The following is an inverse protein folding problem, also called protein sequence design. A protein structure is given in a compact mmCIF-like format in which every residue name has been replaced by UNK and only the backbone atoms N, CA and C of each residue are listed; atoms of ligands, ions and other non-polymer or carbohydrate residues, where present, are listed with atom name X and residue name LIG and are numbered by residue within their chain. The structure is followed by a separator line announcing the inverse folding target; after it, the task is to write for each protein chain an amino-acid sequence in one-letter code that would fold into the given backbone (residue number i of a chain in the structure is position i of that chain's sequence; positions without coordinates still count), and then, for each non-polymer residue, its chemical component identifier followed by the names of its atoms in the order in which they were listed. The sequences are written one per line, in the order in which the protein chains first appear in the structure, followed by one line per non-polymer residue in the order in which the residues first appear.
data_IF_300621075811
#
_entry.id   IF_300621075811
#
_cell.length_a   1.000
_cell.length_b   1.000
_cell.length_c   1.000
_cell.angle_alpha   90.00
_cell.angle_beta   90.00
_cell.angle_gamma   90.00
#
_symmetry.space_group_name_H-M   'P 1'
#
loop_
_entity.id
_entity.type
_entity.pdbx_description
1 polymer ?
#
# COMPACT_ATOMS: atom_id res chain seq x y z
N UNK A 1 2.50 21.96 0.99
CA UNK A 1 1.43 20.27 0.78
C UNK A 1 2.43 19.24 0.25
N UNK A 2 2.98 18.34 0.97
CA UNK A 2 3.67 17.78 0.69
C UNK A 2 3.15 16.25 1.09
N UNK A 3 2.95 15.39 0.25
CA UNK A 3 2.33 13.95 0.79
C UNK A 3 3.44 13.54 1.22
N UNK A 4 2.92 12.23 2.41
CA UNK A 4 3.95 11.24 2.87
C UNK A 4 4.90 11.97 4.14
N UNK A 5 4.82 13.07 4.49
CA UNK A 5 6.04 13.95 5.17
C UNK A 5 5.96 13.26 6.06
N UNK A 6 7.06 13.22 7.36
CA UNK A 6 7.55 12.62 8.22
C UNK A 6 6.71 13.76 9.15
N UNK A 7 5.09 13.77 10.18
CA UNK A 7 5.02 14.48 10.59
C UNK A 7 5.07 14.06 12.12
N UNK A 8 6.28 13.74 12.73
CA UNK A 8 6.94 13.75 13.86
C UNK A 8 6.19 15.09 14.65
N UNK A 9 5.80 14.90 15.67
CA UNK A 9 5.83 16.41 16.60
C UNK A 9 5.03 17.51 16.49
N UNK A 10 4.18 17.30 15.14
CA UNK A 10 3.25 18.53 14.38
C UNK A 10 1.94 18.32 15.01
N UNK A 11 1.31 19.65 15.25
CA UNK A 11 -0.62 19.46 15.30
C UNK A 11 -1.19 18.64 14.52
N UNK A 12 -1.58 17.63 14.54
CA UNK A 12 -2.06 16.72 13.44
C UNK A 12 -3.84 16.09 13.87
N UNK A 13 -4.30 16.15 12.49
CA UNK A 13 -5.57 15.14 13.04
C UNK A 13 -5.97 13.93 12.09
N UNK A 14 -6.13 13.19 13.17
CA UNK A 14 -6.35 11.78 12.30
C UNK A 14 -7.26 10.74 12.15
N UNK A 15 -7.84 10.46 11.44
CA UNK A 15 -9.09 9.55 11.00
C UNK A 15 -8.85 8.02 10.80
N UNK A 16 -9.43 7.11 11.31
CA UNK A 16 -9.81 6.06 10.54
C UNK A 16 -11.28 5.56 10.50
N UNK A 17 -11.07 4.70 9.74
CA UNK A 17 -12.57 4.00 8.36
C UNK A 17 -12.29 2.53 8.81
N UNK A 18 -13.24 2.02 9.56
CA UNK A 18 -13.77 0.52 9.91
C UNK A 18 -14.94 0.49 8.09
N UNK A 19 -14.68 0.32 7.03
CA UNK A 19 -14.94 0.27 5.90
C UNK A 19 -15.93 -1.16 5.99
N UNK A 20 -15.29 -2.25 6.61
CA UNK A 20 -15.80 -3.62 5.65
C UNK A 20 -16.88 -3.79 7.32
N UNK A 21 -16.79 -2.87 8.57
CA UNK A 21 -17.71 -3.79 9.79
C UNK A 21 -16.92 -4.84 10.41
N UNK A 22 -15.49 -5.09 9.93
CA UNK A 22 -15.09 -6.07 10.56
C UNK A 22 -13.95 -5.70 12.12
N UNK A 23 -13.71 -4.78 12.36
CA UNK A 23 -13.42 -4.12 13.77
C UNK A 23 -11.79 -4.30 13.52
N UNK A 24 -11.40 -4.67 12.26
CA UNK A 24 -9.96 -4.87 12.47
C UNK A 24 -9.47 -4.18 11.32
N UNK A 25 -9.68 -4.44 9.93
CA UNK A 25 -9.29 -3.85 8.68
C UNK A 25 -9.80 -2.46 8.07
N UNK A 26 -9.18 -1.97 7.60
CA UNK A 26 -9.66 0.17 7.87
C UNK A 26 -8.42 0.67 6.89
N UNK A 27 -8.51 1.88 6.64
CA UNK A 27 -8.26 2.99 6.63
C UNK A 27 -7.51 4.02 7.12
N UNK A 28 -6.18 4.44 7.42
CA UNK A 28 -5.72 5.53 8.26
C UNK A 28 -5.55 6.98 7.24
N UNK A 29 -6.07 8.06 7.89
CA UNK A 29 -5.76 9.38 7.14
C UNK A 29 -5.20 10.16 8.42
N UNK A 30 -4.26 10.82 7.76
CA UNK A 30 -3.85 11.92 8.58
C UNK A 30 -3.32 13.24 8.12
N UNK A 31 -3.38 14.26 8.87
CA UNK A 31 -3.00 15.54 8.24
C UNK A 31 -2.49 16.49 9.26
N UNK A 32 -1.85 17.31 8.79
CA UNK A 32 -1.22 18.62 9.61
C UNK A 32 -1.56 19.94 9.54
N UNK A 33 -1.63 21.12 10.13
CA UNK A 33 -2.00 22.33 10.00
C UNK A 33 -1.58 22.97 8.68
N UNK A 34 -0.43 22.49 8.13
CA UNK A 34 0.81 22.78 6.95
C UNK A 34 0.00 21.91 5.66
N UNK A 35 -1.32 21.23 5.58
CA UNK A 35 -1.58 20.70 4.77
C UNK A 35 -1.07 19.29 4.38
N UNK A 36 0.23 19.10 5.09
CA UNK A 36 1.05 17.79 4.71
C UNK A 36 -0.09 16.34 5.16
N UNK A 37 -0.26 15.47 4.38
CA UNK A 37 -0.90 14.60 3.84
C UNK A 37 -0.25 13.07 4.55
N UNK A 38 -0.47 12.03 5.22
CA UNK A 38 -0.01 11.07 5.26
C UNK A 38 -1.61 9.82 4.69
N UNK A 39 -1.44 8.43 4.49
CA UNK A 39 -2.41 7.67 4.35
C UNK A 39 -2.21 6.43 4.67
N UNK A 40 -2.70 5.45 4.72
CA UNK A 40 -2.30 3.90 5.32
C UNK A 40 -3.46 2.82 5.12
N UNK A 41 -2.89 1.57 5.53
CA UNK A 41 -4.13 0.37 5.78
C UNK A 41 -3.74 -0.01 7.19
N UNK A 42 -4.88 -0.15 7.38
CA UNK A 42 -5.18 -0.80 8.84
C UNK A 42 -5.47 -2.30 8.36
N UNK A 43 -4.47 -3.41 9.42
CA UNK A 43 -4.86 -5.06 9.59
C UNK A 43 -4.58 -5.28 10.99
N UNK A 44 -4.39 -4.26 11.84
CA UNK A 44 -4.08 -4.93 13.00
C UNK A 44 -4.45 -3.68 14.17
N UNK A 45 -4.30 -4.26 15.10
CA UNK A 45 -4.80 -3.32 16.59
C UNK A 45 -3.59 -2.12 16.97
N UNK A 46 -2.32 -2.56 16.63
CA UNK A 46 -0.97 -2.09 16.57
C UNK A 46 -0.08 -1.54 15.89
N UNK A 47 -0.53 -1.47 14.61
CA UNK A 47 0.30 -0.67 13.41
C UNK A 47 -0.41 -0.71 12.50
N UNK A 48 -0.23 0.34 11.52
CA UNK A 48 -0.61 0.85 10.35
C UNK A 48 0.42 0.88 9.31
N UNK A 49 0.45 0.52 7.99
CA UNK A 49 1.31 0.83 7.12
C UNK A 49 0.72 1.88 5.92
N UNK A 50 1.99 2.37 6.42
CA UNK A 50 1.85 3.99 5.44
C UNK A 50 2.71 3.77 4.18
N UNK A 51 2.22 2.64 3.46
CA UNK A 51 2.78 2.39 1.74
C UNK A 51 1.84 2.50 0.90
N UNK A 52 0.59 2.64 1.29
CA UNK A 52 -0.71 2.21 0.45
C UNK A 52 -0.97 4.01 -0.03
N UNK A 53 -1.27 3.99 -1.03
CA UNK A 53 -1.09 5.59 -1.31
C UNK A 53 -2.90 5.67 -2.29
N UNK A 54 -3.54 6.32 -1.88
CA UNK A 54 -5.28 6.75 -1.88
C UNK A 54 -5.39 7.59 -2.64
N UNK A 55 -6.41 7.88 -3.14
CA UNK A 55 -7.05 9.09 -4.14
C UNK A 55 -7.82 9.57 -3.33
N UNK A 56 -7.60 10.92 -2.67
CA UNK A 56 -8.08 12.18 -1.66
C UNK A 56 -7.04 13.41 -1.68
N UNK A 57 -7.90 14.17 -1.17
CA UNK A 57 -7.72 15.82 -1.12
C UNK A 57 -8.02 16.18 0.34
N UNK A 58 -7.37 17.24 0.79
CA UNK A 58 -7.54 17.68 2.30
C UNK A 58 -6.67 19.49 1.84
N UNK A 59 -7.69 19.94 2.38
CA UNK A 59 -7.28 21.66 2.28
C UNK A 59 -7.14 22.00 3.66
N UNK A 60 -6.15 22.92 4.23
CA UNK A 60 -6.40 23.50 5.81
C UNK A 60 -6.18 24.82 5.60
N UNK A 61 -6.60 25.73 6.74
CA UNK A 61 -6.58 27.17 6.41
C UNK A 61 -6.01 27.64 7.95
N UNK A 62 -5.18 28.12 8.21
CA UNK A 62 -5.30 28.70 9.33
C UNK A 62 -6.14 30.14 9.96
N UNK A 63 -6.69 30.34 10.87
CA UNK A 63 -7.25 31.23 11.56
C UNK A 63 -6.65 31.97 12.42
N UNK A 64 -6.90 32.91 13.36
CA UNK A 64 -6.89 33.74 14.31
C UNK A 64 -6.92 33.10 15.93
N UNK A 65 -7.82 32.02 15.65
CA UNK A 65 -7.89 31.24 16.82
C UNK A 65 -7.31 29.57 16.96
N UNK A 66 -6.64 29.12 15.58
CA UNK A 66 -6.16 28.22 15.40
C UNK A 66 -6.03 27.69 13.50
N UNK A 67 -6.55 26.30 13.05
CA UNK A 67 -6.67 26.08 11.92
C UNK A 67 -8.16 25.27 11.64
N UNK A 68 -8.40 25.03 10.87
CA UNK A 68 -9.51 24.45 9.77
C UNK A 68 -8.95 23.40 9.28
N UNK A 69 -9.38 22.14 8.95
CA UNK A 69 -9.66 21.48 7.78
C UNK A 69 -10.28 20.86 7.28
N UNK A 70 -10.67 20.61 6.09
CA UNK A 70 -11.38 19.86 4.93
C UNK A 70 -10.91 18.60 4.45
N UNK A 71 -11.51 17.48 4.16
CA UNK A 71 -11.08 16.25 3.82
C UNK A 71 -12.12 15.51 2.97
N UNK A 72 -12.15 15.14 1.67
CA UNK A 72 -12.48 14.02 0.91
C UNK A 72 -12.02 13.27 0.68
N UNK A 73 -12.90 12.22 1.10
CA UNK A 73 -12.84 11.11 0.42
C UNK A 73 -13.28 10.36 -0.56
N UNK A 74 -13.18 10.18 -2.04
CA UNK A 74 -14.27 9.55 -2.51
C UNK A 74 -13.91 7.70 -2.56
N UNK A 75 -15.66 7.74 -2.22
CA UNK A 75 -16.03 6.46 -1.79
C UNK A 75 -15.14 4.97 -3.31
N UNK A 76 -14.79 5.90 -4.26
CA UNK A 76 -14.34 4.83 -5.10
C UNK A 76 -12.67 4.48 -4.67
N UNK A 77 -11.87 5.40 -3.78
CA UNK A 77 -10.68 4.63 -3.18
C UNK A 77 -10.50 4.02 -2.11
N UNK A 78 -12.03 3.87 -2.06
CA UNK A 78 -12.34 3.12 -0.61
C UNK A 78 -12.81 1.95 -0.85
N UNK A 79 -12.17 0.64 -0.61
CA UNK A 79 -13.30 -0.52 -0.94
C UNK A 79 -14.27 -0.93 0.63
N UNK A 80 -14.93 -1.10 0.78
CA UNK A 80 -16.07 -1.63 1.68
C UNK A 80 -17.37 -2.65 1.54
N UNK A 81 -17.75 -2.85 2.22
CA UNK A 81 -18.85 -3.66 2.85
C UNK A 81 -19.94 -2.79 1.87
N UNK A 82 -20.67 -3.78 1.01
CA UNK A 82 -21.98 -3.40 0.18
C UNK A 82 -22.99 -3.27 0.93
N UNK A 83 -23.88 -2.23 1.08
CA UNK A 83 -25.06 -2.17 2.01
C UNK A 83 -25.00 -2.19 3.35
N UNK A 84 -23.54 -1.75 3.98
CA UNK A 84 -23.25 -1.88 5.65
C UNK A 84 -23.66 -0.70 5.80
N UNK A 85 -24.57 -0.46 6.56
CA UNK A 85 -25.48 1.08 7.07
C UNK A 85 -24.44 1.48 8.01
N UNK A 86 -23.53 1.21 8.72
CA UNK A 86 -22.53 1.62 9.60
C UNK A 86 -21.46 1.65 9.42
N UNK A 87 -20.67 2.63 9.43
CA UNK A 87 -18.91 1.97 9.43
C UNK A 87 -18.02 2.52 11.10
N UNK A 88 -16.96 2.02 11.37
CA UNK A 88 -16.23 2.14 12.19
C UNK A 88 -15.99 3.73 12.16
N UNK A 89 -15.82 4.58 12.88
CA UNK A 89 -15.20 5.76 13.01
C UNK A 89 -14.36 6.61 14.11
N UNK A 90 -13.32 6.35 14.05
CA UNK A 90 -12.67 7.37 15.13
C UNK A 90 -11.72 8.39 14.38
N UNK A 91 -11.43 9.48 15.30
CA UNK A 91 -10.79 10.90 15.32
C UNK A 91 -9.96 11.58 16.22
N UNK A 92 -8.70 11.33 15.85
CA UNK A 92 -7.92 11.63 17.08
C UNK A 92 -7.24 13.00 16.41
N UNK A 93 -6.90 14.38 17.19
CA UNK A 93 -6.04 15.34 17.46
C UNK A 93 -4.82 15.34 18.10
N UNK A 94 -3.73 15.04 18.02
CA UNK A 94 -2.40 15.72 18.50
C UNK A 94 -1.76 16.72 18.70
N UNK A 95 -1.75 17.21 19.81
CA UNK A 95 -1.45 18.88 20.15
C UNK A 95 -0.12 18.89 20.76
N UNK A 96 0.90 18.90 19.98
CA UNK A 96 2.37 19.01 20.39
C UNK A 96 2.99 19.94 21.58
N UNK A 97 2.62 21.08 21.70
CA UNK A 97 2.65 22.43 22.27
C UNK A 97 1.95 21.64 23.97
N UNK A 98 1.04 20.98 23.99
CA UNK A 98 0.26 20.23 25.56
C UNK A 98 0.22 19.27 25.51
N UNK A 99 1.16 18.49 25.00
CA UNK A 99 1.20 17.28 24.91
C UNK A 99 0.17 16.15 24.65
N UNK A 100 -0.49 16.79 24.71
CA UNK A 100 -2.57 16.60 24.30
C UNK A 100 -2.88 15.65 23.56
N UNK A 101 -3.68 14.33 23.87
CA UNK A 101 -4.01 13.56 22.71
C UNK A 101 -5.33 13.93 22.88
N UNK A 102 -6.39 14.62 21.90
CA UNK A 102 -7.72 14.01 22.09
C UNK A 102 -8.51 13.52 21.14
N UNK A 103 -9.28 12.60 21.56
CA UNK A 103 -10.00 11.02 20.75
C UNK A 103 -11.19 11.35 21.15
N UNK A 104 -12.02 11.21 19.74
CA UNK A 104 -13.47 11.12 19.85
C UNK A 104 -14.38 10.27 20.57
N UNK A 105 -13.94 9.05 19.91
CA UNK A 105 -14.51 7.89 20.72
C UNK A 105 -13.52 6.64 21.54
N UNK A 106 -13.42 6.39 22.33
CA UNK A 106 -12.83 5.12 23.24
C UNK A 106 -11.35 6.23 23.81
N UNK A 107 -11.29 6.90 24.60
CA UNK A 107 -9.99 7.51 24.56
C UNK A 107 -9.38 7.41 25.81
N UNK A 108 -9.46 6.06 25.93
CA UNK A 108 -8.73 5.33 26.90
C UNK A 108 -6.76 5.16 26.83
N UNK A 109 -6.17 4.97 27.75
CA UNK A 109 -4.79 5.26 27.44
C UNK A 109 -3.77 3.39 26.84
N UNK A 110 -4.85 2.45 27.16
CA UNK A 110 -4.54 1.20 26.96
C UNK A 110 -4.70 0.82 25.36
N UNK A 111 -5.19 1.78 24.33
CA UNK A 111 -5.41 1.96 23.05
C UNK A 111 -4.81 2.96 21.77
N UNK A 112 -4.67 2.13 20.86
CA UNK A 112 -4.18 3.10 19.81
C UNK A 112 -5.66 3.74 19.19
N UNK A 113 -5.36 4.65 18.13
CA UNK A 113 -6.70 5.35 17.27
C UNK A 113 -6.90 4.34 16.16
N UNK A 114 -6.01 3.63 15.93
CA UNK A 114 -5.87 2.70 14.78
C UNK A 114 -6.48 1.00 15.30
N UNK A 115 -6.65 0.68 16.61
CA UNK A 115 -7.68 0.13 16.79
C UNK A 115 -9.19 -0.13 16.98
N UNK A 116 -9.34 -0.72 15.82
CA UNK A 116 -10.96 -0.35 15.25
C UNK A 116 -11.72 -1.05 15.82
N UNK A 117 -11.53 -2.00 17.03
CA UNK A 117 -12.80 -2.46 17.85
C UNK A 117 -13.26 -1.59 18.81
N UNK A 118 -12.29 -0.58 18.81
CA UNK A 118 -13.35 0.61 19.58
C UNK A 118 -12.88 2.25 19.05
N UNK A 119 -13.33 1.70 17.76
CA UNK A 119 -13.81 2.46 16.91
C UNK A 119 -15.50 3.30 16.91
N UNK A 120 -15.98 4.60 17.13
CA UNK A 120 -17.31 4.72 17.32
C UNK A 120 -17.81 4.58 15.70
N UNK A 121 -19.36 4.91 16.03
CA UNK A 121 -20.35 4.33 14.90
C UNK A 121 -20.85 5.67 13.88
N UNK A 122 -20.44 5.56 12.52
CA UNK A 122 -20.10 6.47 11.64
C UNK A 122 -21.49 5.97 10.87
N UNK A 123 -23.39 6.05 10.60
CA UNK A 123 -24.19 6.22 10.17
C UNK A 123 -24.54 6.75 9.32
N UNK A 124 -25.00 6.81 7.77
CA UNK A 124 -25.51 7.20 6.98
C UNK A 124 -24.84 6.84 5.75
N UNK A 125 -23.52 5.78 5.56
CA UNK A 125 -22.74 5.19 4.97
C UNK A 125 -23.61 4.22 4.34
N UNK A 126 -24.85 3.36 4.28
CA UNK A 126 -25.45 2.50 3.46
C UNK A 126 -25.82 2.80 2.41
N UNK A 127 -25.82 3.67 1.86
CA UNK A 127 -26.26 4.18 0.01
C UNK A 127 -25.01 4.69 -0.69
N UNK A 128 -23.54 4.66 -0.08
CA UNK A 128 -22.40 4.81 -0.59
C UNK A 128 -21.97 4.09 -2.05
N UNK A 129 -22.16 4.07 -3.13
CA UNK A 129 -21.94 3.75 -4.35
C UNK A 129 -20.37 3.79 -4.78
N UNK A 130 -19.82 3.06 -4.99
CA UNK A 130 -17.88 2.62 -5.51
C UNK A 130 -18.29 3.18 -6.71
N UNK A 131 -19.51 3.89 -7.58
CA UNK A 131 -19.15 3.77 -8.96
C UNK A 131 -19.01 2.53 -10.03
N UNK A 132 -18.13 3.07 -11.16
CA UNK A 132 -17.44 2.15 -12.21
C UNK A 132 -16.18 1.23 -11.79
N UNK A 133 -15.60 2.15 -10.28
CA UNK A 133 -14.89 0.68 -9.98
C UNK A 133 -13.52 1.29 -11.18
N UNK A 134 -13.34 1.53 -11.83
CA UNK A 134 -12.29 1.89 -13.20
C UNK A 134 -11.35 2.57 -12.45
N UNK A 135 -10.06 2.10 -12.80
CA UNK A 135 -8.84 3.12 -12.83
C UNK A 135 -7.73 2.83 -13.76
N UNK A 136 -7.32 3.75 -14.23
CA UNK A 136 -6.47 3.58 -15.51
C UNK A 136 -4.92 4.58 -15.23
N UNK A 137 -3.95 4.12 -15.09
CA UNK A 137 -2.87 4.45 -14.78
C UNK A 137 -1.70 4.17 -16.04
N UNK A 138 -1.56 4.74 -16.64
CA UNK A 138 -0.91 5.02 -18.19
C UNK A 138 0.56 5.71 -17.91
N UNK A 139 1.47 5.03 -17.92
CA UNK A 139 2.91 5.79 -17.78
C UNK A 139 3.72 5.30 -19.21
N UNK A 140 4.50 6.27 -19.54
CA UNK A 140 5.48 6.30 -20.43
C UNK A 140 6.81 6.97 -20.17
N UNK A 141 8.11 6.67 -20.51
CA UNK A 141 9.05 6.60 -20.21
C UNK A 141 10.39 7.28 -21.38
N UNK A 142 11.16 7.74 -21.21
CA UNK A 142 12.54 8.17 -22.25
C UNK A 142 13.58 8.02 -21.27
N UNK A 143 14.49 7.81 -22.24
CA UNK A 143 16.01 7.74 -21.88
C UNK A 143 16.91 8.17 -22.91
N UNK A 144 17.50 9.08 -22.63
CA UNK A 144 18.74 10.07 -23.83
C UNK A 144 20.29 9.17 -23.40
N UNK A 145 20.78 8.94 -23.74
CA UNK A 145 22.49 8.61 -23.13
C UNK A 145 23.04 9.19 -24.66
N UNK A 146 24.03 10.09 -24.08
CA UNK A 146 24.96 10.55 -24.93
C UNK A 146 26.06 10.23 -24.42
N UNK A 147 27.10 9.79 -25.31
CA UNK A 147 28.42 9.51 -24.90
C UNK A 147 29.54 10.50 -25.72
N UNK A 148 30.68 11.42 -25.21
CA UNK A 148 31.26 12.43 -25.19
C UNK A 148 32.64 12.07 -26.06
N UNK A 149 32.71 11.28 -27.16
CA UNK A 149 33.40 10.83 -27.72
C UNK A 149 33.65 11.10 -29.17
N UNK A 150 34.42 11.39 -30.08
CA UNK A 150 34.45 11.24 -31.72
C UNK A 150 33.84 10.84 -32.25
N UNK A 151 32.52 10.69 -32.90
CA UNK A 151 31.81 9.61 -33.22
C UNK A 151 30.91 9.01 -32.42
N UNK A 152 30.25 9.49 -31.34
CA UNK A 152 29.62 9.02 -30.74
C UNK A 152 28.05 9.04 -31.23
N UNK A 153 27.10 7.92 -31.50
CA UNK A 153 26.14 8.54 -31.55
C UNK A 153 24.80 8.54 -30.29
N UNK A 154 23.64 9.58 -30.22
CA UNK A 154 22.94 9.38 -29.35
C UNK A 154 21.69 8.55 -29.33
N UNK A 155 21.89 8.17 -28.10
CA UNK A 155 20.64 6.57 -28.15
C UNK A 155 19.58 7.07 -27.59
N UNK A 156 18.41 6.39 -28.33
CA UNK A 156 17.00 6.33 -27.59
C UNK A 156 16.29 5.68 -27.69
N UNK A 157 15.99 5.37 -26.27
CA UNK A 157 15.00 4.25 -25.34
C UNK A 157 14.02 4.28 -25.42
N UNK A 158 12.71 4.25 -25.36
CA UNK A 158 11.69 4.47 -24.99
C UNK A 158 10.48 3.25 -23.90
N UNK A 159 10.05 3.34 -23.14
CA UNK A 159 8.85 2.16 -22.65
C UNK A 159 7.79 2.76 -22.56
N UNK A 160 6.57 2.22 -22.41
CA UNK A 160 5.57 2.41 -22.27
C UNK A 160 4.47 1.26 -21.65
N UNK A 161 3.91 1.99 -20.40
CA UNK A 161 2.84 0.91 -19.93
C UNK A 161 1.97 1.32 -18.81
N UNK A 162 1.30 0.27 -18.19
CA UNK A 162 0.57 1.48 -17.64
C UNK A 162 -0.72 -0.10 -16.30
N UNK A 163 -1.51 0.52 -15.66
CA UNK A 163 -2.19 -0.33 -14.43
C UNK A 163 -3.65 -0.03 -14.85
N UNK A 164 -4.14 -1.23 -14.70
CA UNK A 164 -6.05 -0.97 -14.85
C UNK A 164 -6.43 -1.76 -13.89
N UNK A 165 -6.56 -0.78 -12.64
CA UNK A 165 -7.65 -1.22 -11.22
C UNK A 165 -8.81 -1.64 -11.48
N UNK A 166 -10.00 -2.28 -11.30
CA UNK A 166 -11.43 -3.13 -11.55
C UNK A 166 -11.46 -3.33 -10.42
N UNK A 167 -12.56 -2.57 -9.50
CA UNK A 167 -12.96 -3.10 -8.36
C UNK A 167 -14.56 -3.82 -8.94
N UNK A 168 -14.47 -4.96 -9.41
CA UNK A 168 -15.43 -5.63 -9.65
C UNK A 168 -16.72 -5.78 -8.70
N UNK A 169 -16.54 -5.88 -7.22
CA UNK A 169 -17.05 -5.72 -6.19
C UNK A 169 -16.80 -4.13 -5.27
N UNK A 170 -17.45 -3.42 -4.41
CA UNK A 170 -16.79 -2.77 -3.70
C UNK A 170 -15.57 -3.47 -2.72
N UNK A 171 -15.66 -4.89 -2.39
CA UNK A 171 -14.68 -6.05 -1.41
C UNK A 171 -14.27 -6.29 -2.64
N UNK A 172 -13.77 -6.40 -3.88
CA UNK A 172 -13.56 -7.20 -5.08
C UNK A 172 -12.97 -6.36 -5.84
N UNK A 173 -11.30 -6.86 -5.67
CA UNK A 173 -10.93 -5.48 -6.81
C UNK A 173 -9.66 -6.31 -7.09
N UNK A 174 -8.98 -6.07 -8.61
CA UNK A 174 -8.40 -6.94 -9.76
C UNK A 174 -7.60 -5.51 -9.98
N UNK A 175 -6.29 -5.96 -10.38
CA UNK A 175 -5.16 -4.72 -10.82
C UNK A 175 -4.82 -5.71 -11.94
N UNK A 176 -4.88 -5.19 -13.27
CA UNK A 176 -3.82 -5.88 -14.29
C UNK A 176 -2.71 -4.61 -14.33
N UNK A 177 -1.65 -5.54 -14.56
CA UNK A 177 -0.21 -4.27 -14.87
C UNK A 177 0.12 -5.27 -16.21
N UNK A 178 0.43 -4.49 -17.13
CA UNK A 178 1.56 -4.37 -18.39
C UNK A 178 2.53 -3.85 -18.80
N UNK A 179 3.96 -4.31 -18.81
CA UNK A 179 5.29 -3.38 -19.34
C UNK A 179 6.07 -2.93 -17.90
N UNK A 180 5.00 -2.96 -16.82
CA UNK A 180 5.16 -1.55 -15.87
C UNK A 180 7.04 -1.84 -15.39
N UNK A 181 7.02 -0.88 -15.74
CA UNK A 181 8.85 -0.51 -15.02
C UNK A 181 8.79 0.20 -13.27
N UNK A 182 9.15 -1.02 -12.76
CA UNK A 182 9.31 -0.59 -11.27
C UNK A 182 10.11 0.10 -10.70
N UNK A 183 11.41 1.06 -11.74
CA UNK A 183 12.00 2.21 -11.59
C UNK A 183 11.86 3.39 -10.92
N UNK A 184 10.21 3.50 -10.95
CA UNK A 184 9.81 4.63 -10.46
C UNK A 184 9.25 5.09 -9.08
N UNK A 185 9.90 3.91 -8.53
CA UNK A 185 9.44 3.82 -7.66
C UNK A 185 10.90 4.29 -6.04
N UNK A 186 10.24 5.24 -6.03
CA UNK A 186 11.64 5.96 -4.79
C UNK A 186 12.22 5.13 -4.11
N UNK A 187 14.05 5.17 -4.92
CA UNK A 187 15.36 4.29 -4.27
C UNK A 187 16.13 5.79 -3.47
N UNK A 188 15.43 6.08 -2.73
CA UNK A 188 16.14 7.13 -2.23
C UNK A 188 16.70 7.48 -0.07
N UNK A 189 16.83 5.99 0.28
CA UNK A 189 17.91 5.78 0.98
C UNK A 189 18.52 4.38 1.25
N UNK A 190 20.15 4.61 1.04
CA UNK A 190 21.19 3.55 1.08
C UNK A 190 21.25 3.51 2.86
N UNK A 191 20.49 1.84 3.12
CA UNK A 191 20.59 1.79 4.08
C UNK A 191 22.08 1.02 4.38
N UNK A 192 22.99 1.23 5.26
CA UNK A 192 24.04 0.46 5.44
C UNK A 192 23.33 -0.78 6.60
N UNK A 193 23.41 -2.18 6.32
CA UNK A 193 22.90 -2.98 7.00
C UNK A 193 24.26 -3.27 7.99
N UNK A 194 24.61 -2.82 9.35
CA UNK A 194 25.24 -3.73 9.80
C UNK A 194 25.02 -5.17 10.55
N UNK A 195 23.89 -5.35 10.31
CA UNK A 195 23.55 -6.93 10.70
C UNK A 195 23.74 -7.96 9.79
N UNK A 196 23.29 -8.90 10.41
CA UNK A 196 23.62 -10.54 10.05
C UNK A 196 22.32 -10.87 9.34
N UNK A 197 21.22 -9.60 9.15
CA UNK A 197 19.84 -9.93 8.63
C UNK A 197 19.20 -9.26 7.43
N UNK A 198 18.74 -9.80 6.50
CA UNK A 198 18.56 -8.81 5.35
C UNK A 198 18.03 -7.15 5.68
N UNK A 199 18.13 -6.74 4.98
CA UNK A 199 16.79 -5.16 4.80
C UNK A 199 15.99 -5.42 4.91
N UNK A 200 14.59 -5.75 5.23
CA UNK A 200 13.62 -5.29 4.51
C UNK A 200 13.05 -4.20 4.46
N UNK A 201 12.89 -3.97 2.99
CA UNK A 201 12.65 -2.65 2.45
C UNK A 201 11.21 -3.02 2.24
N UNK A 202 9.72 -1.43 2.80
CA UNK A 202 8.70 -1.55 2.52
C UNK A 202 8.49 -1.51 1.20
N UNK A 203 7.37 -2.22 0.56
CA UNK A 203 6.63 -1.98 -0.93
C UNK A 203 6.34 -1.06 -1.02
N UNK A 204 6.22 -0.46 -2.14
CA UNK A 204 6.24 1.14 -2.85
C UNK A 204 5.42 1.89 -4.04
N UNK A 205 5.27 -0.03 -5.00
CA UNK A 205 4.89 0.08 -5.81
C UNK A 205 3.33 -0.43 -5.90
N UNK A 206 2.26 0.57 -6.86
CA UNK A 206 0.71 0.55 -6.98
C UNK A 206 -0.29 -0.46 -6.80
N UNK A 207 0.55 -1.08 -7.85
CA UNK A 207 -0.13 -2.78 -8.21
C UNK A 207 0.30 -3.62 -7.09
N UNK A 208 1.29 -3.75 -6.20
CA UNK A 208 1.36 -4.86 -4.68
C UNK A 208 0.33 -4.42 -3.51
N UNK A 209 0.50 -2.56 -3.57
CA UNK A 209 -0.23 -2.29 -2.68
C UNK A 209 -1.66 -2.26 -2.26
N UNK A 210 -2.28 -2.36 -3.53
CA UNK A 210 -3.64 -2.47 -3.45
C UNK A 210 -4.02 -3.31 -3.05
N UNK A 211 -4.91 -3.42 -1.78
CA UNK A 211 -5.60 -4.74 -0.98
C UNK A 211 -4.09 -4.93 -0.27
N UNK A 212 -2.84 -4.95 -0.02
CA UNK A 212 -2.09 -5.84 0.64
C UNK A 212 -2.07 -6.06 2.18
N UNK A 213 -3.23 -5.40 2.71
CA UNK A 213 -3.81 -5.65 3.92
C UNK A 213 -4.46 -6.83 3.88
N UNK A 214 -4.49 -7.08 2.63
CA UNK A 214 -5.38 -8.34 2.89
C UNK A 214 -4.81 -9.89 2.87
N UNK A 215 -3.38 -9.71 2.66
CA UNK A 215 -2.39 -10.70 2.94
C UNK A 215 -1.57 -11.08 3.75
N UNK A 216 -2.15 -10.16 4.97
CA UNK A 216 -1.19 -9.93 6.79
C UNK A 216 -1.99 -11.01 7.37
N UNK A 217 -0.95 -11.75 8.00
CA UNK A 217 -1.17 -13.20 8.83
C UNK A 217 -1.49 -12.67 10.09
N UNK A 218 -2.32 -13.30 11.22
CA UNK A 218 -2.50 -13.57 11.83
C UNK A 218 -2.17 -12.02 12.85
N UNK A 219 -2.92 -11.89 14.39
CA UNK A 219 -3.03 -10.61 14.78
C UNK A 219 -1.70 -11.08 15.30
N UNK A 220 -0.79 -9.86 15.33
CA UNK A 220 0.82 -9.09 16.12
C UNK A 220 1.66 -10.07 15.19
N UNK A 221 1.52 -11.06 13.95
CA UNK A 221 2.69 -11.55 13.27
C UNK A 221 3.54 -10.83 12.65
N UNK A 222 2.67 -9.70 12.08
CA UNK A 222 3.24 -9.05 10.86
C UNK A 222 3.13 -7.28 11.72
N UNK A 223 4.73 -7.06 11.92
CA UNK A 223 4.88 -5.98 12.72
C UNK A 223 6.09 -5.13 11.83
N UNK A 224 5.69 -3.81 11.73
CA UNK A 224 6.40 -2.67 10.98
C UNK A 224 7.68 -2.76 10.68
N UNK A 225 8.38 -2.91 12.02
CA UNK A 225 10.00 -2.98 12.66
C UNK A 225 10.59 -4.60 13.09
N UNK A 226 9.52 -5.51 12.68
CA UNK A 226 10.31 -6.62 12.81
C UNK A 226 9.08 -7.81 12.79
N UNK A 227 8.62 -7.73 11.57
CA UNK A 227 7.64 -9.04 10.58
C UNK A 227 7.97 -10.17 11.41
N UNK A 228 7.60 -10.69 12.61
CA UNK A 228 7.94 -12.65 12.67
C UNK A 228 7.44 -13.62 12.10
N UNK A 229 6.22 -12.90 10.49
CA UNK A 229 6.10 -13.95 9.91
C UNK A 229 5.40 -13.11 8.34
N UNK A 230 5.79 -13.08 7.67
CA UNK A 230 5.63 -12.43 6.28
C UNK A 230 5.16 -13.54 5.15
N UNK A 231 4.30 -14.05 5.25
CA UNK A 231 3.98 -15.31 4.16
C UNK A 231 4.54 -14.84 2.48
N UNK A 232 4.30 -13.67 2.37
CA UNK A 232 4.23 -13.12 1.01
C UNK A 232 4.78 -11.72 0.77
N UNK A 233 6.52 -11.61 0.02
CA UNK A 233 7.15 -10.36 0.12
C UNK A 233 7.31 -9.96 -1.18
N UNK A 234 6.56 -9.05 -1.61
CA UNK A 234 6.46 -8.81 -3.30
C UNK A 234 7.13 -7.84 -3.85
N UNK A 235 8.38 -7.31 -2.55
CA UNK A 235 10.01 -6.45 -3.06
C UNK A 235 10.58 -7.17 -3.79
N UNK A 236 10.94 -8.62 -3.76
CA UNK A 236 11.63 -9.30 -4.91
C UNK A 236 10.82 -9.50 -6.13
N UNK A 237 9.99 -9.54 -6.16
CA UNK A 237 9.22 -9.36 -7.42
C UNK A 237 9.57 -8.64 -8.63
N UNK A 238 10.41 -8.97 -9.18
CA UNK A 238 11.05 -7.67 -10.55
C UNK A 238 12.16 -7.94 -10.01
N UNK A 239 12.98 -7.93 -9.11
CA UNK A 239 13.87 -7.09 -8.87
C UNK A 239 15.34 -8.64 -8.71
N UNK A 240 16.62 -9.22 -9.01
CA UNK A 240 17.43 -9.82 -8.63
C UNK A 240 18.73 -8.87 -8.39
N UNK A 241 18.81 -9.32 -6.50
CA UNK A 241 20.11 -8.30 -6.27
C UNK A 241 20.28 -7.16 -6.69
N UNK A 242 19.13 -5.93 -6.24
CA UNK A 242 19.02 -4.40 -6.82
C UNK A 242 18.55 -4.24 -8.33
N UNK A 243 19.03 -5.32 -8.97
CA UNK A 243 18.97 -5.28 -10.67
C UNK A 243 17.39 -5.64 -10.70
N UNK A 244 17.07 -4.59 -11.56
CA UNK A 244 15.18 -4.63 -12.03
C UNK A 244 15.20 -5.95 -13.07
N UNK A 245 14.62 -6.83 -13.18
CA UNK A 245 14.26 -7.51 -13.76
C UNK A 245 12.24 -6.64 -14.25
N UNK A 246 12.26 -6.39 -15.66
CA UNK A 246 11.25 -5.95 -15.67
C UNK A 246 9.90 -7.13 -15.97
N UNK A 247 8.23 -6.59 -15.65
CA UNK A 247 7.22 -7.32 -15.33
C UNK A 247 6.85 -7.34 -17.04
N UNK A 248 6.61 -8.45 -18.05
CA UNK A 248 5.90 -8.14 -19.16
C UNK A 248 4.13 -8.10 -18.77
N UNK A 249 3.89 -8.58 -17.72
CA UNK A 249 2.29 -8.55 -17.36
C UNK A 249 2.14 -9.32 -16.14
N UNK A 250 1.48 -8.57 -15.59
CA UNK A 250 0.88 -9.24 -14.14
C UNK A 250 -0.77 -8.99 -13.89
N UNK A 251 -1.24 -9.88 -13.25
CA UNK A 251 -2.65 -9.71 -12.44
C UNK A 251 -2.82 -10.16 -11.50
N UNK A 252 -3.46 -9.24 -10.55
CA UNK A 252 -3.44 -9.26 -8.81
C UNK A 252 -5.29 -9.59 -8.87
N UNK A 253 -5.98 -10.28 -8.01
CA UNK A 253 -7.26 -10.10 -7.18
C UNK A 253 -7.41 -10.31 -5.85
N UNK A 254 -7.50 -9.23 -5.42
CA UNK A 254 -7.46 -9.32 -3.72
C UNK A 254 -8.82 -8.77 -3.30
N UNK A 255 -9.41 -9.26 -2.15
CA UNK A 255 -10.82 -9.22 -1.27
C UNK A 255 -11.33 -10.32 -0.73
N UNK A 256 -12.66 -9.82 -0.71
CA UNK A 256 -14.11 -11.04 -0.13
C UNK A 256 -15.20 -10.92 -0.89
N UNK A 257 -15.53 -12.45 -0.96
CA UNK A 257 -16.73 -12.69 -2.08
C UNK A 257 -17.42 -13.45 -0.95
N UNK A 258 -18.91 -13.13 -0.47
CA UNK A 258 -19.40 -13.46 1.06
C UNK A 258 -18.17 -13.83 2.23
N UNK A 259 -18.24 -15.33 2.53
CA UNK A 259 -17.19 -15.65 3.45
C UNK A 259 -15.84 -15.82 3.09
N UNK A 260 -15.54 -15.93 1.83
CA UNK A 260 -14.29 -15.99 1.22
C UNK A 260 -13.62 -14.97 1.14
N UNK A 261 -12.27 -15.33 1.87
CA UNK A 261 -10.96 -13.72 1.47
C UNK A 261 -9.93 -14.33 -0.06
N UNK A 262 -9.90 -13.63 -0.60
CA UNK A 262 -9.07 -14.33 -1.88
C UNK A 262 -8.16 -12.80 -2.09
N UNK A 263 -6.76 -13.64 -2.18
CA UNK A 263 -5.36 -12.67 -2.51
C UNK A 263 -4.99 -13.40 -3.42
N UNK A 264 -5.12 -13.56 -4.51
CA UNK A 264 -4.47 -14.09 -6.20
C UNK A 264 -3.20 -12.78 -6.79
N UNK A 265 -2.06 -13.23 -7.10
CA UNK A 265 -0.90 -12.82 -7.97
C UNK A 265 -0.64 -13.63 -8.84
N UNK A 266 -0.26 -13.31 -10.07
CA UNK A 266 0.51 -14.10 -11.14
C UNK A 266 1.02 -12.65 -12.14
N UNK A 267 2.75 -12.89 -12.18
CA UNK A 267 3.54 -12.33 -12.33
C UNK A 267 4.19 -12.60 -13.51
N UNK A 268 4.32 -12.33 -14.70
CA UNK A 268 5.48 -12.78 -15.67
C UNK A 268 6.46 -11.60 -15.92
N UNK A 269 7.66 -12.25 -15.52
CA UNK A 269 9.14 -11.30 -15.57
C UNK A 269 9.60 -11.71 -17.26
N UNK A 270 10.40 -10.29 -17.19
CA UNK A 270 11.12 -10.79 -19.26
C UNK A 270 12.20 -11.35 -19.11
N UNK A 271 12.98 -12.00 -19.73
CA UNK A 271 14.20 -12.57 -19.62
C UNK A 271 15.09 -11.14 -19.63
N UNK A 272 16.02 -11.32 -19.23
CA UNK A 272 16.65 -9.89 -18.89
C UNK A 272 17.89 -10.07 -18.96
N UNK A 273 19.53 -9.33 -19.15
CA UNK A 273 20.79 -9.71 -18.85
C UNK A 273 21.15 -8.35 -17.83
N UNK A 274 21.52 -9.78 -16.75
CA UNK A 274 22.13 -8.52 -15.78
C UNK A 274 23.57 -8.31 -16.06
N UNK A 275 23.95 -7.40 -15.27
CA UNK A 275 25.64 -7.11 -15.25
C UNK A 275 26.48 -8.69 -14.35
N UNK A 276 27.50 -8.46 -14.78
CA UNK A 276 28.57 -9.49 -14.39
C UNK A 276 28.78 -9.39 -12.81
N UNK A 277 28.86 -8.28 -12.29
CA UNK A 277 28.63 -8.13 -10.94
C UNK A 277 27.50 -9.61 -10.20
N UNK A 278 26.10 -9.19 -10.59
CA UNK A 278 24.88 -9.20 -10.10
C UNK A 278 25.04 -11.17 -10.43
N UNK A 279 26.47 -11.58 -11.45
CA UNK A 279 26.96 -12.55 -11.96
C UNK A 279 27.13 -13.52 -10.82
N UNK A 280 28.44 -12.58 -10.65
CA UNK A 280 29.34 -13.38 -9.53
C UNK A 280 28.40 -13.25 -7.88
N UNK A 281 27.86 -11.87 -7.35
CA UNK A 281 27.43 -12.50 -6.27
C UNK A 281 26.23 -13.70 -5.63
N UNK A 282 25.67 -14.02 -6.70
CA UNK A 282 24.54 -14.65 -6.81
C UNK A 282 24.89 -16.05 -7.72
N UNK A 283 26.27 -16.43 -8.06
CA UNK A 283 27.12 -17.19 -8.88
C UNK A 283 25.98 -17.93 -10.32
N UNK A 284 25.65 -17.19 -10.57
CA UNK A 284 24.76 -17.38 -11.82
C UNK A 284 25.40 -17.82 -13.06
N UNK A 285 24.80 -18.98 -13.86
CA UNK A 285 25.50 -19.81 -15.03
C UNK A 285 25.88 -18.73 -16.09
N UNK A 286 24.95 -17.29 -16.05
CA UNK A 286 25.30 -16.72 -17.00
C UNK A 286 24.76 -15.57 -16.84
N UNK A 287 24.85 -14.40 -17.39
CA UNK A 287 24.41 -12.66 -17.22
C UNK A 287 23.20 -13.23 -17.68
N UNK A 288 21.59 -13.99 -18.95
CA UNK A 288 21.00 -14.36 -19.10
C UNK A 288 19.66 -14.37 -17.96
N UNK A 289 18.60 -14.06 -17.11
CA UNK A 289 18.78 -14.27 -16.07
C UNK A 289 16.45 -14.42 -17.02
N UNK A 290 16.36 -15.71 -17.47
CA UNK A 290 15.42 -16.02 -18.09
C UNK A 290 14.18 -15.38 -17.56
N UNK A 291 13.27 -15.04 -18.60
CA UNK A 291 11.72 -14.95 -17.83
C UNK A 291 11.20 -15.45 -17.40
N UNK A 292 10.39 -15.04 -16.25
CA UNK A 292 9.87 -16.47 -15.32
C UNK A 292 8.47 -16.09 -14.86
N UNK A 293 7.32 -17.13 -14.56
CA UNK A 293 6.28 -16.80 -14.01
C UNK A 293 6.12 -17.44 -12.59
N UNK A 294 5.57 -16.35 -11.51
CA UNK A 294 6.13 -16.32 -10.37
C UNK A 294 4.23 -15.95 -10.22
N UNK A 295 3.77 -16.87 -9.29
CA UNK A 295 2.52 -17.32 -9.06
C UNK A 295 1.96 -17.07 -7.39
N UNK A 296 1.49 -16.35 -6.73
CA UNK A 296 1.02 -16.46 -4.99
C UNK A 296 -0.50 -16.34 -4.90
N UNK A 297 -0.76 -17.30 -4.18
CA UNK A 297 -2.28 -17.25 -3.56
C UNK A 297 -3.04 -17.69 -2.13
N UNK A 298 -3.39 -16.99 -2.05
CA UNK A 298 -4.30 -16.72 -0.40
C UNK A 298 -5.74 -17.13 -0.86
N UNK A 299 -6.22 -18.69 -0.11
CA UNK A 299 -8.08 -18.53 -0.08
C UNK A 299 -7.94 -18.96 1.54
N UNK A 300 -8.82 -17.86 2.15
CA UNK A 300 -9.77 -18.22 3.12
C UNK A 300 -11.18 -17.67 3.73
N UNK A 301 -11.19 -18.84 4.81
CA UNK A 301 -12.73 -18.66 5.14
C UNK A 301 -13.44 -18.41 6.62
N UNK A 302 -14.53 -17.67 6.74
CA UNK A 302 -14.57 -17.16 7.81
C UNK A 302 -16.10 -17.88 8.46
N UNK A 303 -15.54 -18.87 8.90
CA UNK A 303 -16.58 -19.70 9.84
C UNK A 303 -17.44 -18.93 10.37
N UNK A 304 -16.82 -18.06 11.85
CA UNK A 304 -17.54 -17.12 12.52
C UNK A 304 -16.77 -15.75 12.25
N UNK A 305 -16.99 -14.70 13.53
CA UNK A 305 -16.55 -13.54 13.67
C UNK A 305 -15.08 -13.70 14.22
N UNK A 306 -14.78 -14.72 14.96
CA UNK A 306 -13.72 -14.95 15.63
C UNK A 306 -12.60 -16.48 15.15
N UNK A 307 -13.28 -17.09 13.84
CA UNK A 307 -12.69 -18.23 13.40
C UNK A 307 -12.42 -18.17 11.78
N UNK A 308 -11.50 -17.65 11.17
CA UNK A 308 -11.11 -18.12 10.12
C UNK A 308 -9.59 -19.26 9.77
N UNK A 309 -9.77 -19.75 8.97
CA UNK A 309 -9.26 -20.90 8.31
C UNK A 309 -8.92 -20.64 7.01
N UNK A 310 -7.10 -20.55 6.11
CA UNK A 310 -6.95 -20.25 5.43
C UNK A 310 -5.43 -20.77 5.27
N UNK A 311 -5.57 -21.08 3.40
CA UNK A 311 -3.78 -21.48 2.93
C UNK A 311 -3.59 -20.82 2.45
N UNK A 312 -2.08 -20.41 1.75
CA UNK A 312 -1.22 -19.86 1.21
C UNK A 312 -0.45 -20.50 0.53
N UNK A 313 -0.19 -20.80 -1.15
CA UNK A 313 0.48 -21.48 -1.98
C UNK A 313 0.92 -20.51 -2.71
#
# INVERSE_FOLDING_TARGET
MRRDGDLTGDDTVSIVLDTYGDHRTGYFFQINAAGTRVDGLISTADSVSLDWDGIWDARTAKTPDGWSAEIVIPSRTLSFTPGLNDWGLNLERFIPRERLWLRWASPTLDSFLYDLSRAGRLSGVGEVQQGKGLEITPYAIGKTKQFYGAGSSRSWQGAVGGEVTWKITPQLVTVFTANTDFAETEVDTRQINLTRFPLFFPEKRSFFLEGANQYDFGLGLSRQDSPLFIPFFSRNLGLLDGAQIPIDAGVKLNGRVGKWNLGILDVQTRETIVSDQVVQDLGLPSAVVPGTNLFAGRISYDFNENLRVGTVF
#
